data_IF_095004569334
#
_entry.id   IF_095004569334
#
_cell.length_a   1.000
_cell.length_b   1.000
_cell.length_c   1.000
_cell.angle_alpha   90.00
_cell.angle_beta   90.00
_cell.angle_gamma   90.00
#
_symmetry.space_group_name_H-M   'P 1'
#
loop_
_entity.id
_entity.type
_entity.pdbx_description
1 polymer ?
#
# COMPACT_ATOMS: atom_id res chain seq x y z
N UNK A 1 -26.21 49.10 30.78
CA UNK A 1 -25.96 47.72 29.66
C UNK A 1 -25.39 47.96 28.13
N UNK A 2 -24.28 48.30 28.73
CA UNK A 2 -23.09 48.78 26.88
C UNK A 2 -22.23 48.18 26.80
N UNK A 3 -22.04 47.54 25.55
CA UNK A 3 -20.83 46.63 25.47
C UNK A 3 -19.55 47.62 25.75
N UNK A 4 -18.40 47.05 25.83
CA UNK A 4 -17.23 47.29 26.38
C UNK A 4 -16.01 45.95 26.47
N UNK A 5 -15.52 45.89 25.13
CA UNK A 5 -13.79 45.69 25.07
C UNK A 5 -14.00 44.05 25.01
N UNK A 6 -13.57 43.69 23.55
CA UNK A 6 -12.72 42.45 22.98
C UNK A 6 -12.12 43.34 21.38
N UNK A 7 -11.62 44.28 21.62
CA UNK A 7 -10.36 44.83 20.91
C UNK A 7 -8.76 44.62 21.52
N UNK A 8 -8.78 43.40 21.22
CA UNK A 8 -6.97 43.43 21.41
C UNK A 8 -6.39 43.38 19.92
N UNK A 9 -5.44 44.22 19.80
CA UNK A 9 -4.56 44.47 18.46
C UNK A 9 -3.40 43.37 18.66
N UNK A 10 -3.55 43.38 17.31
CA UNK A 10 -1.92 42.12 16.82
C UNK A 10 -0.59 43.02 16.92
N UNK A 11 0.14 41.66 17.51
CA UNK A 11 1.80 42.40 17.51
C UNK A 11 2.16 41.89 16.06
N UNK A 12 2.61 42.82 15.19
CA UNK A 12 3.32 42.51 14.05
C UNK A 12 4.72 41.96 14.71
N UNK A 13 5.15 40.68 13.79
CA UNK A 13 6.53 40.20 14.76
C UNK A 13 7.22 39.58 13.02
N UNK A 14 7.91 39.96 12.34
CA UNK A 14 8.19 39.89 11.11
C UNK A 14 9.95 38.44 11.11
N UNK A 15 9.25 37.53 11.03
CA UNK A 15 10.36 36.61 10.74
C UNK A 15 10.44 35.88 9.39
N UNK A 16 11.09 36.90 8.44
CA UNK A 16 11.89 37.06 7.30
C UNK A 16 13.01 36.97 7.61
N UNK A 17 13.58 36.34 7.37
CA UNK A 17 15.43 35.70 6.64
C UNK A 17 16.03 34.59 6.67
N UNK A 18 15.23 33.37 6.08
CA UNK A 18 16.64 32.54 5.62
C UNK A 18 17.32 33.32 4.50
N UNK A 19 18.64 33.28 4.28
CA UNK A 19 19.53 33.51 2.94
C UNK A 19 19.33 32.31 2.11
N UNK A 20 19.24 32.51 0.72
CA UNK A 20 20.01 31.98 -0.15
C UNK A 20 19.79 30.69 -0.83
N UNK A 21 18.47 30.65 -1.60
CA UNK A 21 18.10 29.67 -2.66
C UNK A 21 18.45 30.16 -3.98
N UNK A 22 19.30 30.77 -4.72
CA UNK A 22 18.77 31.20 -5.89
C UNK A 22 20.23 30.37 -7.05
N UNK A 23 19.89 30.69 -8.20
CA UNK A 23 20.80 29.76 -9.52
C UNK A 23 20.65 28.17 -8.98
N UNK A 24 20.23 27.72 -10.13
CA UNK A 24 19.82 27.13 -11.35
C UNK A 24 20.73 26.27 -11.95
N UNK A 25 20.14 25.98 -13.04
CA UNK A 25 20.89 25.00 -14.21
C UNK A 25 21.88 23.93 -13.43
N UNK A 26 21.78 22.42 -13.77
CA UNK A 26 22.49 21.03 -13.89
C UNK A 26 21.16 20.31 -14.40
N UNK A 27 20.97 20.21 -15.54
CA UNK A 27 20.77 18.89 -16.24
C UNK A 27 21.06 17.77 -15.83
N UNK A 28 20.59 16.38 -14.90
CA UNK A 28 20.44 14.96 -15.37
C UNK A 28 19.51 14.88 -14.33
N UNK A 29 18.59 13.39 -14.48
CA UNK A 29 18.20 12.54 -13.47
C UNK A 29 16.77 13.02 -14.18
N UNK A 30 15.56 12.37 -14.44
CA UNK A 30 15.81 10.94 -15.49
C UNK A 30 14.67 11.28 -16.44
N UNK A 31 15.33 11.45 -17.71
CA UNK A 31 14.07 10.89 -18.63
C UNK A 31 13.61 9.46 -18.15
N UNK A 32 12.30 9.19 -17.34
CA UNK A 32 11.81 8.44 -17.45
C UNK A 32 10.81 7.75 -18.34
N UNK A 33 11.06 7.27 -19.58
CA UNK A 33 10.64 7.27 -20.86
C UNK A 33 8.75 6.07 -20.20
N UNK A 34 8.07 7.13 -20.30
CA UNK A 34 6.74 6.40 -20.07
C UNK A 34 6.26 6.17 -20.64
N UNK A 35 6.25 5.04 -21.62
CA UNK A 35 5.95 4.26 -22.48
C UNK A 35 4.53 3.73 -22.34
N UNK A 36 3.85 3.86 -23.30
CA UNK A 36 2.10 3.43 -22.99
C UNK A 36 2.44 2.18 -22.28
N UNK A 37 1.78 1.97 -21.30
CA UNK A 37 1.69 0.88 -20.47
C UNK A 37 1.50 -0.67 -21.31
N UNK A 38 2.47 -1.72 -21.17
CA UNK A 38 2.19 -2.70 -21.84
C UNK A 38 1.51 -3.82 -21.96
N UNK A 39 0.63 -4.15 -22.72
CA UNK A 39 -0.62 -4.78 -22.55
C UNK A 39 -0.15 -6.16 -21.50
N UNK A 40 1.09 -6.32 -21.21
CA UNK A 40 1.75 -7.20 -20.69
C UNK A 40 1.48 -6.65 -18.51
N UNK A 41 1.39 -5.82 -18.77
CA UNK A 41 1.02 -5.20 -17.32
C UNK A 41 0.06 -5.22 -16.83
N UNK A 42 -1.22 -4.78 -18.10
CA UNK A 42 -2.64 -5.02 -17.40
C UNK A 42 -3.12 -6.27 -16.81
N UNK A 43 -2.41 -7.62 -17.85
CA UNK A 43 -2.62 -9.06 -16.72
C UNK A 43 -2.02 -9.36 -15.52
N UNK A 44 -1.12 -8.63 -15.40
CA UNK A 44 -0.34 -8.92 -14.28
C UNK A 44 -0.98 -8.15 -12.79
N UNK A 45 -1.83 -6.82 -13.11
CA UNK A 45 -2.80 -6.34 -12.02
C UNK A 45 -3.81 -7.21 -11.84
N UNK A 46 -4.32 -7.40 -12.79
CA UNK A 46 -5.79 -8.32 -13.02
C UNK A 46 -4.75 -9.57 -12.72
N UNK A 47 -4.96 -10.00 -11.39
CA UNK A 47 -5.13 -11.53 -10.96
C UNK A 47 -5.73 -12.67 -11.81
N UNK A 48 -5.35 -13.66 -12.60
CA UNK A 48 -6.34 -14.17 -13.98
C UNK A 48 -7.29 -14.97 -13.24
N UNK A 49 -8.26 -14.38 -13.08
CA UNK A 49 -9.59 -15.36 -12.35
C UNK A 49 -9.35 -17.05 -11.94
N UNK A 50 -8.89 -17.75 -12.80
CA UNK A 50 -8.67 -19.15 -12.67
C UNK A 50 -7.06 -19.14 -11.21
N UNK A 51 -6.73 -18.70 -11.08
CA UNK A 51 -5.25 -18.23 -10.30
C UNK A 51 -6.08 -17.84 -8.64
N UNK A 52 -6.95 -16.38 -8.77
CA UNK A 52 -7.93 -16.53 -7.69
C UNK A 52 -8.75 -17.56 -6.71
N UNK A 53 -9.70 -18.65 -8.21
CA UNK A 53 -10.32 -19.74 -7.68
C UNK A 53 -9.56 -20.95 -7.04
N UNK A 54 -8.41 -20.84 -7.35
CA UNK A 54 -7.43 -21.83 -7.03
C UNK A 54 -7.07 -21.41 -5.49
N UNK A 55 -6.37 -20.38 -5.46
CA UNK A 55 -6.15 -19.59 -4.14
C UNK A 55 -7.52 -19.67 -3.21
N UNK A 56 -8.67 -19.83 -3.70
CA UNK A 56 -10.18 -19.64 -3.09
C UNK A 56 -10.09 -20.77 -2.28
N UNK A 57 -10.26 -21.97 -3.00
CA UNK A 57 -10.45 -23.31 -2.70
C UNK A 57 -9.24 -23.91 -1.82
N UNK A 58 -7.78 -23.99 -2.22
CA UNK A 58 -7.21 -24.32 -1.20
C UNK A 58 -7.14 -23.07 0.66
N UNK A 59 -7.24 -22.18 0.55
CA UNK A 59 -7.60 -21.37 1.35
C UNK A 59 -8.72 -21.53 2.09
N UNK A 60 -9.73 -22.25 1.79
CA UNK A 60 -11.06 -21.74 2.44
C UNK A 60 -11.41 -23.08 3.12
N UNK A 61 -12.01 -22.32 4.26
CA UNK A 61 -12.51 -23.05 6.05
C UNK A 61 -13.56 -24.08 5.41
N UNK A 62 -14.46 -23.51 4.94
CA UNK A 62 -15.83 -23.79 4.63
C UNK A 62 -16.05 -23.51 2.90
N UNK A 63 -16.80 -24.81 2.31
CA UNK A 63 -17.17 -24.79 1.09
C UNK A 63 -18.37 -23.54 0.81
N UNK A 64 -17.61 -22.36 -0.12
CA UNK A 64 -18.31 -21.21 -0.62
C UNK A 64 -17.55 -20.03 0.34
N UNK A 65 -16.82 -20.08 1.06
CA UNK A 65 -15.81 -19.08 1.65
C UNK A 65 -15.46 -18.08 0.83
N UNK A 66 -15.30 -16.88 0.81
CA UNK A 66 -14.89 -15.95 0.12
C UNK A 66 -14.42 -14.82 0.84
N UNK A 67 -14.89 -14.97 2.10
CA UNK A 67 -14.58 -13.77 3.07
C UNK A 67 -14.02 -13.84 4.48
N UNK A 68 -13.43 -15.06 4.44
CA UNK A 68 -12.36 -15.46 5.87
C UNK A 68 -11.03 -15.10 5.56
N UNK A 69 -10.90 -14.31 6.63
CA UNK A 69 -9.52 -13.65 6.82
C UNK A 69 -8.06 -14.30 6.03
N UNK A 70 -8.28 -16.06 5.99
CA UNK A 70 -7.55 -16.74 5.55
C UNK A 70 -7.21 -16.68 4.25
N UNK A 71 -8.07 -16.84 3.56
CA UNK A 71 -8.38 -16.86 2.33
C UNK A 71 -8.13 -15.39 1.74
N UNK A 72 -8.49 -14.18 2.33
CA UNK A 72 -8.60 -12.88 2.10
C UNK A 72 -6.65 -12.34 1.83
N UNK A 73 -5.69 -13.19 3.22
CA UNK A 73 -4.63 -13.11 3.03
C UNK A 73 -3.47 -13.78 2.17
N UNK A 74 -4.35 -14.77 1.64
CA UNK A 74 -3.77 -15.64 0.74
C UNK A 74 -3.87 -14.91 -0.55
N UNK A 75 -4.52 -14.23 -1.19
CA UNK A 75 -5.11 -13.52 -2.27
C UNK A 75 -4.58 -12.06 -2.17
N UNK A 76 -3.88 -11.58 -1.01
CA UNK A 76 -3.27 -9.92 -1.19
C UNK A 76 -2.13 -10.88 -0.66
N UNK A 77 -1.45 -11.91 -0.44
CA UNK A 77 0.15 -11.70 -0.21
C UNK A 77 0.42 -12.77 -1.99
N UNK A 78 -0.66 -13.45 -3.07
CA UNK A 78 0.21 -13.36 -4.18
C UNK A 78 -0.09 -11.75 -4.92
N UNK A 79 -1.02 -10.95 -4.88
CA UNK A 79 -1.02 -9.64 -5.11
C UNK A 79 0.18 -9.10 -4.86
N UNK A 80 0.51 -8.90 -3.45
CA UNK A 80 2.05 -8.15 -3.49
C UNK A 80 3.28 -9.07 -4.21
N UNK A 81 3.40 -10.07 -4.24
CA UNK A 81 4.67 -10.90 -4.92
C UNK A 81 4.42 -10.32 -6.11
N UNK A 82 3.16 -10.38 -6.65
CA UNK A 82 2.96 -9.85 -8.45
C UNK A 82 3.48 -8.49 -8.17
N UNK A 83 2.86 -7.16 -7.78
CA UNK A 83 3.35 -6.25 -7.48
C UNK A 83 4.78 -5.88 -7.30
N UNK A 84 5.19 -6.73 -6.54
CA UNK A 84 6.98 -6.90 -6.32
C UNK A 84 7.82 -6.54 -7.80
N UNK A 85 7.22 -7.53 -8.25
CA UNK A 85 7.86 -7.75 -9.56
C UNK A 85 7.65 -7.02 -10.80
N UNK A 86 6.47 -6.50 -10.77
CA UNK A 86 6.55 -5.35 -11.60
C UNK A 86 7.02 -3.98 -11.51
N UNK A 87 7.33 -3.66 -9.82
CA UNK A 87 8.07 -2.62 -9.28
C UNK A 87 9.57 -3.03 -9.81
N UNK A 88 9.94 -4.08 -9.71
CA UNK A 88 11.28 -3.99 -9.81
C UNK A 88 12.10 -3.86 -11.39
N UNK A 89 10.84 -3.97 -12.57
CA UNK A 89 11.21 -3.52 -13.89
C UNK A 89 10.55 -1.93 -13.75
N UNK A 90 9.68 -1.47 -13.05
CA UNK A 90 9.09 -0.07 -13.26
C UNK A 90 9.41 0.35 -12.12
N UNK A 91 10.39 1.25 -12.03
CA UNK A 91 11.34 2.27 -10.76
C UNK A 91 10.36 3.29 -10.55
N UNK A 92 9.66 3.87 -11.87
CA UNK A 92 9.28 4.86 -11.37
C UNK A 92 8.06 5.35 -11.39
N UNK A 93 7.19 4.05 -11.34
CA UNK A 93 5.80 3.71 -10.59
C UNK A 93 5.34 4.15 -9.19
N UNK A 94 5.50 5.35 -9.10
CA UNK A 94 5.01 5.72 -7.46
C UNK A 94 3.52 5.54 -7.03
N UNK A 95 2.31 5.20 -8.08
CA UNK A 95 1.17 4.62 -7.65
C UNK A 95 1.14 3.74 -7.40
N UNK A 96 1.39 2.61 -8.24
CA UNK A 96 1.44 1.22 -8.02
C UNK A 96 2.24 0.87 -6.48
N UNK A 97 3.60 1.76 -6.51
CA UNK A 97 3.84 1.74 -4.81
C UNK A 97 2.87 2.32 -3.99
N UNK A 98 2.57 3.05 -3.71
CA UNK A 98 1.65 3.72 -2.90
C UNK A 98 0.66 2.34 -2.90
N UNK A 99 0.16 1.73 -4.14
CA UNK A 99 -1.02 0.76 -3.93
C UNK A 99 -0.58 -0.71 -2.73
N UNK A 100 0.90 -1.00 -3.37
CA UNK A 100 1.77 -1.88 -2.58
C UNK A 100 1.70 -1.60 -0.84
N UNK A 101 1.68 -0.59 -0.70
CA UNK A 101 1.93 -0.29 0.76
C UNK A 101 0.53 -0.48 1.67
N UNK A 102 -0.70 0.04 0.94
CA UNK A 102 -1.88 -0.63 1.28
C UNK A 102 -2.12 -1.71 1.28
N UNK A 103 -1.60 -2.68 0.45
CA UNK A 103 -2.07 -4.04 0.41
C UNK A 103 -1.19 -4.65 1.30
N UNK A 104 0.02 -4.42 1.84
CA UNK A 104 0.35 -4.57 3.33
C UNK A 104 0.31 -3.83 4.54
N UNK A 105 -0.24 -3.01 3.96
CA UNK A 105 -1.16 -2.48 5.68
C UNK A 105 -2.39 -3.73 5.90
N UNK A 106 -3.43 -3.60 4.59
CA UNK A 106 -4.56 -4.38 4.88
C UNK A 106 -4.05 -6.17 5.28
N UNK A 107 -2.52 -6.49 4.88
CA UNK A 107 -2.41 -7.57 5.21
C UNK A 107 -2.16 -7.51 6.64
N UNK A 108 -1.29 -6.66 6.52
CA UNK A 108 -1.06 -6.88 8.02
C UNK A 108 -2.10 -6.38 9.29
N UNK A 109 -3.14 -5.83 9.02
CA UNK A 109 -4.48 -5.78 9.69
C UNK A 109 -4.92 -6.99 10.00
N UNK A 110 -5.48 -7.39 9.03
CA UNK A 110 -6.26 -9.18 9.27
C UNK A 110 -5.21 -9.63 10.02
N UNK A 111 -3.56 -10.43 9.85
CA UNK A 111 -3.11 -10.72 10.26
C UNK A 111 -2.53 -10.43 12.07
N UNK A 112 -2.88 -9.31 12.60
CA UNK A 112 -3.14 -8.92 13.78
C UNK A 112 -4.49 -9.02 14.31
N UNK A 113 -5.72 -8.91 13.16
CA UNK A 113 -6.95 -10.28 13.90
C UNK A 113 -7.05 -10.88 14.43
N UNK A 114 -6.25 -12.03 13.45
CA UNK A 114 -5.91 -13.35 13.51
C UNK A 114 -5.32 -13.49 14.93
N UNK A 115 -4.59 -12.94 14.86
CA UNK A 115 -3.30 -12.58 16.34
C UNK A 115 -4.32 -12.57 17.52
N UNK A 116 -5.11 -11.92 17.05
CA UNK A 116 -6.26 -11.63 18.49
C UNK A 116 -7.34 -12.99 18.70
N UNK A 117 -7.65 -13.29 17.77
CA UNK A 117 -8.95 -14.04 18.04
C UNK A 117 -8.50 -15.44 18.18
N UNK A 118 -7.58 -15.63 17.25
CA UNK A 118 -7.11 -17.34 17.75
C UNK A 118 -5.87 -17.33 17.00
N UNK A 119 -5.04 -17.70 17.80
CA UNK A 119 -3.49 -18.01 17.98
C UNK A 119 -2.64 -19.25 17.11
N UNK A 120 -3.73 -20.16 16.75
CA UNK A 120 -3.63 -21.40 16.18
C UNK A 120 -3.71 -21.33 14.80
N UNK A 121 -4.70 -20.70 13.90
CA UNK A 121 -4.77 -20.36 13.27
C UNK A 121 -4.20 -19.21 12.49
N UNK A 122 -3.62 -18.54 13.06
CA UNK A 122 -2.70 -17.03 12.73
C UNK A 122 -1.39 -18.08 12.72
N UNK A 123 -0.82 -19.17 13.42
CA UNK A 123 0.57 -19.80 13.46
C UNK A 123 0.59 -20.18 12.25
N UNK A 124 -0.78 -21.26 11.96
CA UNK A 124 -0.87 -22.07 10.85
C UNK A 124 -0.96 -21.85 9.74
N UNK A 125 -1.29 -20.45 9.57
CA UNK A 125 -1.34 -19.14 8.14
C UNK A 125 0.16 -19.21 8.03
N UNK A 126 0.44 -18.27 9.24
CA UNK A 126 2.38 -17.88 9.11
C UNK A 126 3.00 -19.14 8.67
N UNK A 127 3.00 -20.38 9.16
CA UNK A 127 3.66 -21.77 8.89
C UNK A 127 3.74 -21.58 7.13
N UNK A 128 2.20 -21.96 7.02
CA UNK A 128 1.97 -22.29 5.15
C UNK A 128 2.18 -20.96 3.90
N UNK A 129 2.39 -19.49 4.71
CA UNK A 129 2.74 -18.63 3.46
C UNK A 129 3.89 -17.87 3.81
N UNK A 130 5.13 -18.99 5.03
CA UNK A 130 6.40 -18.45 4.85
C UNK A 130 6.34 -16.74 5.18
N UNK A 131 5.53 -16.30 6.02
CA UNK A 131 5.96 -14.68 6.58
C UNK A 131 6.76 -14.34 7.71
N UNK A 132 7.60 -13.69 7.74
CA UNK A 132 8.63 -13.44 8.39
C UNK A 132 8.09 -12.39 9.63
N UNK A 133 7.97 -11.93 10.86
CA UNK A 133 7.56 -10.92 11.28
C UNK A 133 9.05 -9.55 12.00
#
# INVERSE_FOLDING_TARGET
MQDTCWDARRPTGNVDRTPGYRRGSACLLDAVGAGPLTPIDREIMALAAELKTKIMQEYATVEGDTGSPEVQVAVLSRRISDLTEHLRTHKHDHHSRRGLLLLVGRRRRLLNYLQKTDIQRYRSLIERLGLRR
#
